data_IF_602101999026
#
_entry.id   IF_602101999026
#
_cell.length_a   1.000
_cell.length_b   1.000
_cell.length_c   1.000
_cell.angle_alpha   90.00
_cell.angle_beta   90.00
_cell.angle_gamma   90.00
#
_symmetry.space_group_name_H-M   'P 1'
#
loop_
_entity.id
_entity.type
_entity.pdbx_description
1 polymer ?
#
# COMPACT_ATOMS: atom_id res chain seq x y z
N UNK A 1 21.92 -3.70 -7.34
CA UNK A 1 20.40 -3.79 -6.74
C UNK A 1 20.18 -3.16 -7.32
N UNK A 2 18.68 -3.42 -8.30
CA UNK A 2 18.24 -2.83 -8.95
C UNK A 2 17.22 -1.50 -8.88
N UNK A 3 17.02 -0.50 -8.76
CA UNK A 3 16.65 0.79 -7.98
C UNK A 3 14.72 0.09 -7.68
N UNK A 4 14.30 -0.27 -6.36
CA UNK A 4 12.99 -0.10 -7.15
C UNK A 4 12.11 0.98 -6.59
N UNK A 5 11.33 1.75 -8.06
CA UNK A 5 11.22 2.49 -7.56
C UNK A 5 9.74 2.44 -6.66
N UNK A 6 9.57 3.55 -5.48
CA UNK A 6 8.34 3.39 -4.80
C UNK A 6 7.75 5.02 -4.79
N UNK A 7 6.81 5.19 -4.79
CA UNK A 7 5.46 6.28 -4.98
C UNK A 7 5.48 7.07 -3.59
N UNK A 8 6.01 6.25 -2.46
CA UNK A 8 5.45 6.85 -1.16
C UNK A 8 6.85 7.23 -1.27
N UNK A 9 7.24 8.86 -0.90
CA UNK A 9 8.24 9.42 -0.45
C UNK A 9 8.08 10.54 0.75
N UNK A 10 9.10 11.51 0.74
CA UNK A 10 9.25 11.75 1.92
C UNK A 10 9.82 13.54 1.65
N UNK A 11 8.86 14.14 2.44
CA UNK A 11 9.18 15.50 2.06
C UNK A 11 10.16 16.11 3.63
N UNK A 12 11.49 15.93 3.69
CA UNK A 12 12.32 16.35 4.13
C UNK A 12 11.96 17.47 5.30
N UNK A 13 12.01 18.52 5.07
CA UNK A 13 11.71 19.77 5.22
C UNK A 13 10.58 19.96 6.15
N UNK A 14 8.91 19.30 5.64
CA UNK A 14 7.90 19.04 6.45
C UNK A 14 8.03 18.31 7.56
N UNK A 15 9.05 17.34 8.15
CA UNK A 15 9.45 16.11 8.63
C UNK A 15 9.57 16.47 9.80
N UNK A 16 9.02 16.36 10.78
CA UNK A 16 9.30 16.88 12.61
C UNK A 16 9.82 15.86 13.79
N UNK A 17 10.07 14.71 12.61
CA UNK A 17 10.71 13.02 13.48
C UNK A 17 9.81 12.81 14.69
N UNK A 18 8.15 12.91 14.58
CA UNK A 18 7.26 13.02 15.52
C UNK A 18 6.83 11.18 15.91
N UNK A 19 7.70 10.17 15.14
CA UNK A 19 8.00 9.12 15.19
C UNK A 19 6.05 8.36 15.14
N UNK A 20 5.27 9.42 14.51
CA UNK A 20 3.75 8.56 14.87
C UNK A 20 3.74 7.53 13.62
N UNK A 21 4.62 8.29 12.15
CA UNK A 21 4.51 6.86 11.29
C UNK A 21 5.10 5.61 11.41
N UNK A 22 5.78 5.65 12.28
CA UNK A 22 6.79 4.00 12.58
C UNK A 22 5.75 3.64 13.53
N UNK A 23 4.85 3.57 14.12
CA UNK A 23 4.06 3.03 14.85
C UNK A 23 2.99 2.66 14.24
N UNK A 24 2.56 3.38 12.72
CA UNK A 24 1.54 2.22 11.89
C UNK A 24 2.11 1.68 10.87
N UNK A 25 3.45 1.78 10.65
CA UNK A 25 3.84 1.13 9.35
C UNK A 25 3.61 -0.97 9.43
N UNK A 26 2.69 -1.04 8.55
CA UNK A 26 2.69 -2.80 8.68
C UNK A 26 3.51 -3.69 8.73
N UNK A 27 4.28 -3.14 7.77
CA UNK A 27 5.57 -3.63 7.74
C UNK A 27 7.51 -2.97 8.07
N UNK A 28 7.02 -2.33 8.99
CA UNK A 28 8.14 -1.53 10.28
C UNK A 28 9.31 -1.11 8.89
N UNK A 29 8.59 -0.61 7.54
CA UNK A 29 9.22 -0.02 6.92
C UNK A 29 10.04 1.74 7.13
N UNK A 30 10.07 1.93 8.53
CA UNK A 30 10.20 3.07 8.79
C UNK A 30 10.75 3.74 10.16
N UNK A 31 12.33 4.17 9.73
CA UNK A 31 12.96 4.81 11.22
C UNK A 31 12.68 6.25 11.26
N UNK A 32 12.77 6.68 12.37
CA UNK A 32 13.04 8.30 12.66
C UNK A 32 14.45 8.42 13.32
N UNK A 33 15.47 8.50 12.26
CA UNK A 33 17.42 8.98 12.84
C UNK A 33 17.17 10.64 12.83
N UNK A 34 18.25 11.58 13.31
CA UNK A 34 18.60 12.31 13.40
C UNK A 34 17.45 13.33 13.20
N UNK A 35 16.29 13.47 13.70
CA UNK A 35 14.97 14.36 13.67
C UNK A 35 13.88 14.02 12.79
N UNK A 36 14.63 12.67 11.47
CA UNK A 36 13.81 12.95 10.18
C UNK A 36 13.53 10.94 10.22
N UNK A 37 12.37 10.98 9.33
CA UNK A 37 12.13 9.91 9.26
C UNK A 37 12.59 9.47 7.79
N UNK A 38 12.81 7.87 7.98
CA UNK A 38 13.77 7.46 6.95
C UNK A 38 12.99 6.16 6.38
N UNK A 39 12.48 5.42 4.97
CA UNK A 39 12.03 4.83 4.77
C UNK A 39 12.96 3.58 3.79
N UNK A 40 12.85 2.33 4.69
CA UNK A 40 13.56 1.21 4.35
C UNK A 40 12.86 1.18 3.22
N UNK A 41 13.30 0.85 1.34
CA UNK A 41 12.70 0.76 0.58
C UNK A 41 12.50 -0.99 0.50
N UNK A 42 12.99 -2.08 0.51
CA UNK A 42 12.97 -3.37 0.93
C UNK A 42 11.49 -3.74 1.51
N UNK A 43 10.86 -2.83 2.48
CA UNK A 43 10.13 -2.83 3.33
C UNK A 43 8.47 -2.38 2.87
N UNK A 44 8.77 -1.15 2.08
CA UNK A 44 8.26 -0.70 2.05
C UNK A 44 6.86 -1.32 0.56
N UNK A 45 5.36 -1.35 1.21
CA UNK A 45 4.81 -1.98 0.40
C UNK A 45 3.56 -0.86 -0.62
N UNK A 46 4.03 0.49 -0.28
CA UNK A 46 3.14 1.74 -0.45
C UNK A 46 1.96 1.87 -0.22
N UNK A 47 1.69 1.00 0.92
CA UNK A 47 0.29 1.27 1.06
C UNK A 47 -0.13 2.44 1.72
N UNK A 48 0.58 3.66 1.84
CA UNK A 48 0.26 5.17 2.43
C UNK A 48 0.06 5.21 3.55
N UNK A 49 0.18 4.21 4.90
CA UNK A 49 -0.77 4.56 5.77
C UNK A 49 0.11 5.54 6.66
N UNK A 50 1.74 5.66 6.61
CA UNK A 50 2.64 7.09 6.73
C UNK A 50 1.74 8.69 6.35
N UNK A 51 1.26 8.03 4.50
CA UNK A 51 0.60 9.71 4.00
C UNK A 51 -0.93 9.93 5.24
N UNK A 52 -1.51 8.42 5.52
CA UNK A 52 -2.90 9.27 6.11
C UNK A 52 -2.33 9.33 7.67
N UNK A 53 -1.47 9.34 8.67
CA UNK A 53 -1.15 9.19 9.95
C UNK A 53 -0.35 10.73 9.72
N UNK A 54 0.17 10.88 9.19
CA UNK A 54 1.69 11.98 9.30
C UNK A 54 0.65 13.46 9.69
N UNK A 55 0.62 14.23 10.92
CA UNK A 55 0.01 15.44 11.01
C UNK A 55 1.00 16.58 10.59
N UNK A 56 1.71 16.31 10.20
CA UNK A 56 2.82 17.37 9.25
C UNK A 56 2.52 17.18 7.66
N UNK A 57 1.87 16.05 7.53
CA UNK A 57 2.16 16.15 5.69
C UNK A 57 3.44 15.84 5.38
N UNK A 58 4.34 15.19 5.77
CA UNK A 58 5.46 15.29 5.12
C UNK A 58 5.81 14.55 4.33
N UNK A 59 4.71 12.94 4.52
CA UNK A 59 4.81 12.09 3.57
C UNK A 59 3.41 11.92 2.38
N UNK A 60 4.09 12.10 1.16
CA UNK A 60 3.12 11.78 0.04
C UNK A 60 3.39 10.98 -1.36
N UNK A 61 2.03 10.44 -2.01
CA UNK A 61 2.94 9.76 -3.06
C UNK A 61 3.17 10.98 -4.47
N UNK A 62 4.16 10.22 -4.65
CA UNK A 62 4.66 10.97 -6.22
C UNK A 62 3.73 10.14 -7.24
N UNK A 63 2.79 10.82 -7.94
CA UNK A 63 1.77 10.39 -9.50
C UNK A 63 2.59 11.38 -10.16
N UNK A 64 2.24 11.07 -11.75
CA UNK A 64 2.64 11.39 -13.24
C UNK A 64 2.28 12.80 -12.80
N UNK A 65 2.54 14.02 -13.36
CA UNK A 65 2.15 15.58 -13.77
C UNK A 65 1.06 15.00 -14.68
N UNK A 66 0.17 15.71 -14.77
CA UNK A 66 -1.13 15.84 -16.11
C UNK A 66 -0.67 16.04 -17.51
N UNK A 67 0.92 16.67 -17.58
CA UNK A 67 1.38 17.49 -19.13
C UNK A 67 2.04 16.51 -19.79
N UNK A 68 2.21 14.63 -18.95
CA UNK A 68 2.13 13.61 -19.58
C UNK A 68 1.42 13.68 -20.88
N UNK A 69 0.24 13.69 -20.36
CA UNK A 69 -0.83 13.31 -21.64
C UNK A 69 -0.46 14.16 -22.98
N UNK A 70 0.64 15.45 -23.02
CA UNK A 70 0.59 16.09 -24.53
C UNK A 70 1.86 14.88 -24.91
N UNK A 71 2.31 13.90 -24.36
CA UNK A 71 2.87 13.35 -25.15
C UNK A 71 2.71 12.11 -26.35
N UNK A 72 1.00 11.94 -26.06
CA UNK A 72 0.44 11.30 -26.79
C UNK A 72 -0.44 11.39 -27.79
N UNK A 73 -0.71 11.12 -28.99
CA UNK A 73 -1.92 11.73 -29.92
C UNK A 73 -3.26 11.73 -29.50
N UNK A 74 -3.51 10.29 -29.11
CA UNK A 74 -4.73 10.23 -28.26
C UNK A 74 -4.73 9.24 -26.79
N UNK A 75 -5.90 9.76 -25.88
CA UNK A 75 -5.29 9.75 -25.17
C UNK A 75 -6.67 9.29 -24.00
N UNK A 76 -6.73 8.32 -23.40
CA UNK A 76 -7.28 7.89 -22.85
C UNK A 76 -7.35 7.30 -21.03
N UNK A 77 -8.63 7.81 -20.48
CA UNK A 77 -8.79 7.82 -19.26
C UNK A 77 -9.20 6.54 -18.52
N UNK A 78 -8.71 6.09 -17.19
CA UNK A 78 -9.19 4.84 -16.91
C UNK A 78 -9.92 5.27 -15.48
N UNK A 79 -11.21 5.90 -15.53
CA UNK A 79 -11.03 6.46 -13.84
C UNK A 79 -11.57 4.76 -13.06
N UNK A 80 -10.58 5.22 -11.87
CA UNK A 80 -11.25 3.93 -11.32
C UNK A 80 -12.57 3.64 -10.32
N UNK A 81 -12.94 2.98 -10.25
CA UNK A 81 -14.98 2.84 -9.40
C UNK A 81 -14.71 3.50 -8.58
N UNK A 82 -13.77 4.17 -7.59
CA UNK A 82 -14.26 4.79 -6.15
C UNK A 82 -13.69 6.13 -6.89
N UNK A 83 -13.61 6.74 -8.18
CA UNK A 83 -13.76 8.51 -8.49
C UNK A 83 -15.27 8.41 -8.47
N UNK A 84 -16.10 7.10 -8.70
CA UNK A 84 -17.77 7.67 -8.49
C UNK A 84 -18.01 8.09 -6.97
N UNK A 85 -17.22 7.55 -6.24
CA UNK A 85 -17.71 7.66 -4.74
C UNK A 85 -17.04 8.98 -4.50
N UNK A 86 -16.41 10.00 -5.06
CA UNK A 86 -15.78 11.16 -4.56
C UNK A 86 -16.38 12.54 -4.86
N UNK A 87 -18.03 12.34 -5.79
CA UNK A 87 -18.49 13.47 -5.92
C UNK A 87 -20.18 13.19 -5.21
N UNK A 88 -20.79 13.99 -4.72
CA UNK A 88 -22.25 13.70 -4.23
C UNK A 88 -23.06 13.70 -5.20
N UNK A 89 -23.97 13.04 -4.85
CA UNK A 89 -25.58 12.71 -5.51
C UNK A 89 -25.93 13.54 -6.62
N UNK A 90 -26.02 14.49 -6.73
CA UNK A 90 -26.05 15.56 -7.93
C UNK A 90 -25.37 14.86 -9.00
N UNK A 91 -23.76 14.49 -8.97
CA UNK A 91 -23.10 14.40 -9.97
C UNK A 91 -23.65 12.99 -10.24
N UNK A 92 -23.75 12.62 -11.45
CA UNK A 92 -24.67 11.22 -12.47
C UNK A 92 -22.77 10.81 -12.67
N UNK A 93 -22.45 9.58 -13.12
CA UNK A 93 -21.83 9.02 -13.93
C UNK A 93 -21.31 9.27 -15.43
N UNK A 94 -22.36 9.33 -16.16
CA UNK A 94 -22.15 10.01 -17.14
C UNK A 94 -21.68 11.29 -16.83
N UNK A 95 -22.23 11.99 -16.18
CA UNK A 95 -21.48 13.95 -16.20
C UNK A 95 -20.13 13.50 -15.72
N UNK A 96 -19.55 12.44 -15.00
CA UNK A 96 -18.44 12.43 -14.02
C UNK A 96 -17.23 11.69 -15.59
N UNK A 97 -17.66 11.40 -16.36
CA UNK A 97 -17.41 10.92 -17.50
C UNK A 97 -16.56 11.55 -18.52
N UNK A 98 -18.02 12.41 -18.53
CA UNK A 98 -17.59 13.89 -19.92
C UNK A 98 -16.90 14.87 -19.55
N UNK A 99 -16.60 14.62 -17.74
CA UNK A 99 -16.32 15.68 -17.49
C UNK A 99 -14.65 15.56 -17.81
N UNK A 100 -14.32 14.34 -17.52
CA UNK A 100 -12.61 13.68 -18.42
C UNK A 100 -12.61 13.93 -19.74
N UNK A 101 -13.55 13.81 -20.47
CA UNK A 101 -13.39 14.21 -21.83
C UNK A 101 -12.93 16.04 -21.93
N UNK A 102 -13.66 16.69 -21.04
CA UNK A 102 -13.91 18.08 -20.77
C UNK A 102 -12.37 18.71 -20.49
N UNK A 103 -11.96 17.33 -19.31
CA UNK A 103 -10.19 17.61 -18.76
C UNK A 103 -9.42 17.43 -19.88
N UNK A 104 -9.64 16.96 -21.06
CA UNK A 104 -8.80 16.59 -22.12
C UNK A 104 -8.54 15.23 -22.47
N UNK A 105 -9.40 14.30 -22.04
CA UNK A 105 -8.97 12.94 -22.96
C UNK A 105 -9.72 12.93 -23.71
N UNK A 106 -9.51 12.24 -24.99
CA UNK A 106 -9.90 11.87 -26.01
C UNK A 106 -11.15 10.54 -25.88
N UNK A 107 -11.05 9.46 -24.52
CA UNK A 107 -12.27 8.92 -24.29
C UNK A 107 -11.51 8.20 -22.80
N UNK A 108 -12.84 7.63 -23.06
CA UNK A 108 -12.75 6.72 -21.06
C UNK A 108 -13.31 5.61 -21.43
N UNK A 109 -12.48 4.67 -20.74
CA UNK A 109 -12.98 3.21 -20.63
C UNK A 109 -13.00 3.13 -19.13
N UNK A 110 -14.11 2.50 -18.64
CA UNK A 110 -14.63 2.41 -17.35
C UNK A 110 -13.08 1.21 -16.49
N UNK A 111 -12.48 1.42 -14.95
CA UNK A 111 -12.25 0.26 -14.99
C UNK A 111 -13.20 -0.77 -14.45
N UNK A 112 -14.59 -0.42 -13.77
CA UNK A 112 -15.10 -0.87 -13.64
C UNK A 112 -16.00 -1.72 -14.51
N UNK A 113 -15.49 -1.68 -15.66
CA UNK A 113 -16.05 -2.76 -16.86
C UNK A 113 -15.39 -3.84 -16.47
N UNK A 114 -13.82 -3.51 -16.33
CA UNK A 114 -12.68 -4.27 -16.44
C UNK A 114 -12.92 -5.45 -15.22
N UNK A 115 -13.37 -4.48 -13.76
CA UNK A 115 -14.12 -5.42 -12.44
C UNK A 115 -14.94 -6.33 -12.96
N UNK A 116 -15.82 -6.27 -13.65
CA UNK A 116 -16.79 -7.06 -14.12
C UNK A 116 -16.24 -8.02 -14.58
N UNK A 117 -15.19 -8.06 -15.89
CA UNK A 117 -14.59 -9.06 -16.27
C UNK A 117 -13.90 -9.99 -15.63
N UNK A 118 -13.22 -9.18 -14.72
CA UNK A 118 -12.00 -10.04 -13.41
C UNK A 118 -12.84 -11.03 -13.09
N UNK A 119 -14.27 -10.32 -12.11
CA UNK A 119 -15.08 -10.98 -11.58
C UNK A 119 -15.64 -12.34 -12.13
N UNK A 120 -15.61 -12.37 -13.26
CA UNK A 120 -16.32 -13.66 -14.48
C UNK A 120 -15.14 -14.88 -14.20
N UNK A 121 -14.10 -13.96 -15.02
CA UNK A 121 -12.78 -15.20 -14.59
C UNK A 121 -12.52 -15.58 -13.46
N UNK A 122 -13.10 -15.26 -12.07
CA UNK A 122 -12.30 -15.44 -10.78
C UNK A 122 -13.47 -16.21 -10.71
N UNK A 123 -14.93 -16.19 -11.08
CA UNK A 123 -15.85 -17.32 -10.59
C UNK A 123 -15.16 -18.94 -11.66
N UNK A 124 -14.96 -18.34 -12.78
CA UNK A 124 -14.51 -19.80 -12.98
C UNK A 124 -13.24 -20.91 -12.74
N UNK A 125 -12.37 -19.85 -12.21
CA UNK A 125 -11.14 -20.22 -11.08
C UNK A 125 -11.84 -21.11 -10.26
N UNK A 126 -12.51 -20.19 -9.85
CA UNK A 126 -13.25 -20.58 -8.03
C UNK A 126 -13.90 -22.26 -8.36
N UNK A 127 -14.74 -22.51 -9.49
CA UNK A 127 -15.73 -23.04 -10.15
C UNK A 127 -14.47 -24.48 -10.72
N UNK A 128 -13.47 -24.17 -10.79
CA UNK A 128 -12.58 -25.29 -11.44
C UNK A 128 -12.08 -26.60 -9.83
N UNK A 129 -12.02 -25.45 -8.76
CA UNK A 129 -11.76 -26.29 -8.04
C UNK A 129 -10.18 -27.00 -7.95
N UNK A 130 -9.16 -26.19 -8.67
CA UNK A 130 -7.75 -26.67 -8.73
C UNK A 130 -7.23 -25.29 -8.07
N UNK A 131 -7.43 -24.50 -7.16
CA UNK A 131 -7.11 -23.42 -6.50
C UNK A 131 -7.22 -23.60 -4.70
N UNK A 132 -6.05 -23.07 -4.30
CA UNK A 132 -5.79 -23.42 -2.89
C UNK A 132 -6.51 -22.65 -2.09
N UNK A 133 -7.24 -22.68 -0.71
CA UNK A 133 -8.07 -22.40 -0.32
C UNK A 133 -7.74 -21.77 0.88
N UNK A 134 -8.13 -20.57 1.60
CA UNK A 134 -9.09 -19.26 0.65
C UNK A 134 -7.99 -19.08 -0.45
N UNK A 135 -8.69 -18.74 -1.64
CA UNK A 135 -8.06 -17.72 -2.79
C UNK A 135 -8.16 -16.63 -2.04
N UNK A 136 -7.30 -15.65 -2.29
CA UNK A 136 -6.95 -14.23 -1.74
C UNK A 136 -6.98 -13.66 -2.88
N UNK A 137 -7.54 -12.86 -3.17
CA UNK A 137 -8.15 -11.24 -4.24
C UNK A 137 -6.60 -10.73 -4.33
N UNK A 138 -6.08 -10.57 -5.55
CA UNK A 138 -4.69 -9.95 -6.20
C UNK A 138 -5.12 -8.41 -6.56
N UNK A 139 -6.44 -7.53 -6.26
CA UNK A 139 -6.87 -6.51 -6.98
C UNK A 139 -6.15 -4.90 -5.97
N UNK A 140 -5.92 -5.49 -4.52
CA UNK A 140 -5.07 -4.60 -4.13
C UNK A 140 -3.31 -4.69 -3.90
N UNK A 141 -2.73 -3.83 -4.62
CA UNK A 141 -1.06 -4.29 -4.83
C UNK A 141 -0.48 -4.32 -3.54
N UNK A 142 -0.87 -3.51 -2.57
CA UNK A 142 -0.55 -3.13 -1.01
C UNK A 142 -0.04 -4.56 -0.47
N UNK A 143 -1.46 -5.45 -0.63
CA UNK A 143 -1.85 -6.79 -0.11
C UNK A 143 -1.24 -7.56 -0.53
N UNK A 144 -0.96 -7.60 -2.20
CA UNK A 144 -0.22 -8.60 -2.60
C UNK A 144 1.51 -8.44 -2.45
N UNK A 145 1.72 -7.58 -2.12
CA UNK A 145 3.16 -6.72 -1.63
C UNK A 145 3.47 -7.37 -0.31
N UNK A 146 2.77 -7.21 0.67
CA UNK A 146 2.45 -7.48 1.98
C UNK A 146 2.55 -9.00 2.17
N UNK A 147 1.78 -9.92 1.46
CA UNK A 147 2.35 -11.17 1.02
C UNK A 147 3.46 -11.31 0.67
N UNK A 148 4.08 -10.82 -0.36
CA UNK A 148 5.36 -11.17 -0.81
C UNK A 148 6.65 -10.88 0.29
N UNK A 149 6.39 -9.91 1.61
CA UNK A 149 7.18 -9.25 2.11
C UNK A 149 7.10 -10.19 3.75
N UNK A 150 5.86 -10.36 4.07
CA UNK A 150 5.35 -10.74 5.62
C UNK A 150 5.21 -12.14 5.50
N UNK A 151 4.16 -12.93 4.47
CA UNK A 151 3.45 -14.02 4.11
C UNK A 151 3.45 -14.54 3.20
N UNK A 152 5.08 -15.24 2.80
CA UNK A 152 5.22 -15.87 1.74
C UNK A 152 4.60 -17.48 1.60
N UNK A 153 4.09 -17.98 2.97
CA UNK A 153 3.05 -19.00 2.90
C UNK A 153 1.89 -18.70 1.57
N UNK A 154 1.45 -17.54 1.91
CA UNK A 154 0.23 -17.54 0.95
C UNK A 154 0.78 -16.80 0.10
N UNK A 155 1.65 -17.26 -0.96
CA UNK A 155 1.78 -16.63 -1.88
C UNK A 155 1.16 -17.49 -3.29
N UNK A 156 0.77 -18.75 -2.76
CA UNK A 156 0.16 -19.75 -3.82
C UNK A 156 -1.47 -20.19 -3.58
N UNK A 157 -1.81 -18.95 -2.70
CA UNK A 157 -3.23 -18.65 -2.34
C UNK A 157 -3.52 -17.42 -2.99
N UNK A 158 -3.03 -16.63 -3.45
CA UNK A 158 -3.21 -15.34 -4.58
C UNK A 158 -3.93 -15.69 -5.39
N UNK A 159 -4.98 -15.19 -6.47
CA UNK A 159 -6.11 -14.91 -7.11
C UNK A 159 -4.50 -14.25 -8.60
N UNK A 160 -4.13 -15.47 -9.48
CA UNK A 160 -3.23 -14.88 -10.57
C UNK A 160 -3.65 -14.29 -11.52
N UNK A 161 -4.67 -13.40 -11.49
CA UNK A 161 -5.21 -12.73 -12.77
C UNK A 161 -4.51 -11.04 -12.50
N UNK A 162 -4.70 -10.70 -13.79
CA UNK A 162 -4.56 -9.18 -13.84
C UNK A 162 -5.33 -8.57 -13.00
N UNK A 163 -5.15 -7.36 -12.53
CA UNK A 163 -5.97 -6.34 -11.88
C UNK A 163 -6.83 -5.80 -12.87
N UNK A 164 -8.05 -5.19 -12.97
CA UNK A 164 -8.95 -4.32 -13.26
C UNK A 164 -8.32 -3.20 -14.21
N UNK A 165 -7.29 -2.43 -13.54
CA UNK A 165 -6.21 -1.57 -14.09
C UNK A 165 -6.01 -2.27 -15.17
N UNK A 166 -4.92 -3.46 -15.45
CA UNK A 166 -4.03 -3.20 -16.55
C UNK A 166 -5.30 -4.19 -17.13
N UNK A 167 -5.93 -4.91 -17.35
CA UNK A 167 -7.00 -5.61 -17.78
C UNK A 167 -8.22 -4.51 -18.93
N UNK A 168 -8.23 -3.20 -18.00
CA UNK A 168 -8.92 -2.22 -18.28
C UNK A 168 -8.21 -1.84 -20.05
N UNK A 169 -6.55 -1.28 -19.26
CA UNK A 169 -5.72 -0.33 -20.03
C UNK A 169 -5.67 -1.62 -21.54
N UNK A 170 -5.15 -2.75 -21.39
CA UNK A 170 -5.35 -3.79 -22.50
C UNK A 170 -6.70 -3.65 -23.55
N UNK A 171 -7.62 -4.04 -22.56
CA UNK A 171 -8.75 -3.67 -23.78
C UNK A 171 -8.58 -2.11 -24.22
N UNK A 172 -8.37 -0.71 -23.82
CA UNK A 172 -8.86 0.12 -24.18
C UNK A 172 -7.70 0.64 -25.54
N UNK A 173 -6.34 0.37 -25.21
CA UNK A 173 -5.49 0.26 -26.28
C UNK A 173 -5.66 -0.47 -27.40
N UNK A 174 -6.22 -1.78 -26.97
CA UNK A 174 -6.56 -2.68 -28.10
C UNK A 174 -7.56 -2.29 -29.08
N UNK A 175 -8.80 -1.68 -28.37
CA UNK A 175 -9.59 -0.85 -29.03
C UNK A 175 -9.53 0.23 -30.01
N UNK A 176 -8.64 1.17 -29.57
CA UNK A 176 -7.85 1.68 -30.20
C UNK A 176 -7.54 2.07 -31.29
N UNK A 177 -6.20 0.92 -30.94
CA UNK A 177 -5.35 0.66 -32.34
C UNK A 177 -6.24 -0.16 -33.04
N UNK A 178 -7.14 -0.86 -32.97
CA UNK A 178 -8.19 -1.71 -33.93
C UNK A 178 -9.18 -0.49 -34.89
N UNK A 179 -9.64 0.08 -34.25
CA UNK A 179 -11.15 0.61 -34.76
C UNK A 179 -10.13 2.18 -34.97
N UNK A 180 -9.59 2.85 -34.62
CA UNK A 180 -8.65 4.20 -35.12
C UNK A 180 -7.82 4.37 -35.96
N UNK A 181 -6.91 3.19 -35.80
CA UNK A 181 -6.42 2.95 -36.72
C UNK A 181 -4.61 3.69 -36.59
N UNK A 182 -4.59 4.52 -35.19
CA UNK A 182 -3.71 4.44 -34.20
C UNK A 182 -2.41 3.76 -33.80
N UNK A 183 -1.12 3.91 -33.85
CA UNK A 183 -0.23 3.05 -33.57
C UNK A 183 -0.01 3.17 -31.72
N UNK A 184 0.11 1.73 -31.31
CA UNK A 184 0.15 1.57 -30.12
C UNK A 184 0.75 2.50 -28.87
N UNK A 185 2.33 3.16 -29.60
CA UNK A 185 3.24 4.06 -28.68
C UNK A 185 2.46 5.33 -28.91
N UNK A 186 1.62 5.64 -29.61
CA UNK A 186 0.84 6.83 -29.35
C UNK A 186 -0.42 7.01 -28.75
N UNK A 187 -0.75 5.98 -28.54
CA UNK A 187 -1.80 5.71 -27.50
C UNK A 187 -1.82 5.60 -26.47
N UNK A 188 -1.69 6.87 -25.52
CA UNK A 188 -1.73 7.18 -23.88
C UNK A 188 -2.55 6.39 -23.28
N UNK A 189 -2.44 6.10 -22.58
CA UNK A 189 -3.29 5.16 -21.44
C UNK A 189 -2.77 5.72 -19.79
N UNK A 190 -4.00 6.15 -19.26
CA UNK A 190 -3.66 7.04 -17.72
C UNK A 190 -4.93 6.85 -16.71
N UNK A 191 -4.20 6.05 -16.09
CA UNK A 191 -4.85 5.67 -14.68
C UNK A 191 -5.18 6.93 -13.45
N UNK A 192 -6.78 6.69 -13.19
CA UNK A 192 -7.28 8.16 -11.89
C UNK A 192 -7.20 6.65 -10.93
N UNK A 193 -6.28 7.20 -9.91
CA UNK A 193 -6.11 6.53 -9.05
C UNK A 193 -6.27 6.88 -7.42
N UNK A 194 -7.04 6.19 -6.70
CA UNK A 194 -6.99 6.45 -5.47
C UNK A 194 -5.69 5.94 -4.80
N UNK A 195 -4.78 5.34 -5.31
CA UNK A 195 -3.91 4.43 -4.27
C UNK A 195 -2.46 4.67 -5.31
N UNK A 196 -1.56 5.18 -3.77
CA UNK A 196 0.05 5.36 -4.19
C UNK A 196 0.70 3.86 -4.56
N UNK A 197 0.32 2.73 -3.72
CA UNK A 197 0.74 1.28 -4.36
C UNK A 197 0.41 1.20 -5.95
N UNK A 198 -0.88 1.83 -6.59
CA UNK A 198 -0.98 1.32 -7.74
C UNK A 198 0.13 2.09 -9.06
N UNK A 199 0.32 3.55 -8.04
CA UNK A 199 1.59 4.02 -9.07
C UNK A 199 2.81 3.36 -9.06
N UNK A 200 3.22 2.53 -7.85
CA UNK A 200 4.10 1.58 -7.77
C UNK A 200 4.04 0.52 -8.80
N UNK A 201 2.86 -0.09 -8.98
CA UNK A 201 2.77 -1.32 -9.73
C UNK A 201 2.38 -0.90 -11.37
N UNK A 202 2.08 -0.07 -11.88
CA UNK A 202 2.46 0.81 -13.11
C UNK A 202 3.66 0.80 -13.20
N UNK A 203 4.53 1.36 -12.64
CA UNK A 203 6.53 1.20 -12.40
C UNK A 203 7.20 0.19 -12.56
N UNK A 204 6.61 -0.53 -11.80
CA UNK A 204 7.39 -1.80 -11.41
C UNK A 204 6.68 -2.46 -11.33
N UNK A 205 6.40 -3.58 -11.98
CA UNK A 205 4.68 -4.65 -11.86
C UNK A 205 5.64 -5.54 -11.54
N UNK A 206 4.30 -6.75 -11.05
CA UNK A 206 4.70 -8.01 -10.35
C UNK A 206 3.69 -8.59 -11.24
N UNK A 207 2.37 -8.18 -12.51
CA UNK A 207 1.91 -9.39 -12.63
C UNK A 207 2.31 -9.87 -14.12
N UNK A 208 3.12 -9.34 -14.80
CA UNK A 208 3.63 -9.26 -15.64
C UNK A 208 5.01 -8.23 -16.03
N UNK A 209 5.81 -8.14 -17.30
CA UNK A 209 7.03 -7.35 -17.79
C UNK A 209 6.97 -6.09 -17.49
N UNK A 210 6.13 -5.21 -18.27
CA UNK A 210 5.63 -4.46 -18.83
C UNK A 210 4.48 -3.48 -18.06
N UNK A 211 3.41 -2.75 -17.66
CA UNK A 211 2.20 -2.01 -17.52
C UNK A 211 1.76 -1.74 -18.77
N UNK A 212 0.86 -2.10 -19.06
CA UNK A 212 -0.70 -1.10 -20.42
C UNK A 212 -0.32 0.38 -20.26
N UNK A 213 -0.70 0.76 -18.83
CA UNK A 213 -0.36 2.08 -18.52
C UNK A 213 0.54 3.12 -18.51
N UNK A 214 0.69 3.82 -19.07
CA UNK A 214 1.48 4.93 -19.43
C UNK A 214 1.70 5.95 -18.30
N UNK A 215 0.78 6.16 -17.65
CA UNK A 215 0.69 7.14 -16.38
C UNK A 215 -0.57 7.05 -15.37
N UNK A 216 -0.40 7.72 -14.02
CA UNK A 216 -1.58 7.37 -13.48
C UNK A 216 -1.55 8.79 -12.32
N UNK A 217 -2.63 9.50 -12.51
CA UNK A 217 -2.98 10.48 -11.67
C UNK A 217 -3.68 10.20 -10.78
N UNK A 218 -3.68 11.01 -9.69
CA UNK A 218 -4.21 11.09 -8.30
C UNK A 218 -5.78 11.78 -8.49
N UNK A 219 -6.49 10.72 -7.79
CA UNK A 219 -7.78 11.55 -8.13
C UNK A 219 -8.02 12.96 -7.22
N UNK A 220 -7.36 13.05 -6.06
CA UNK A 220 -7.27 14.34 -5.20
C UNK A 220 -6.99 15.04 -6.25
N UNK A 221 -5.72 14.82 -7.01
CA UNK A 221 -5.61 16.12 -7.96
C UNK A 221 -6.15 16.77 -8.71
N UNK A 222 -6.93 15.92 -9.46
CA UNK A 222 -7.94 15.75 -10.43
C UNK A 222 -9.30 16.42 -9.67
N UNK A 223 -9.74 16.28 -8.74
CA UNK A 223 -11.01 16.53 -8.10
C UNK A 223 -11.41 17.68 -8.39
N UNK A 224 -10.60 18.62 -7.88
CA UNK A 224 -10.88 20.39 -8.01
C UNK A 224 -11.74 20.62 -9.62
N UNK A 225 -10.47 20.30 -10.78
CA UNK A 225 -10.32 20.27 -12.06
C UNK A 225 -11.92 19.79 -12.55
N UNK A 226 -11.61 18.40 -12.18
CA UNK A 226 -13.26 17.53 -12.92
C UNK A 226 -14.41 18.38 -12.22
N UNK A 227 -14.71 19.09 -11.48
CA UNK A 227 -15.62 19.70 -10.65
C UNK A 227 -16.05 21.26 -11.53
N UNK A 228 -14.88 21.58 -11.92
CA UNK A 228 -14.70 22.99 -12.41
C UNK A 228 -15.56 22.62 -13.73
N UNK A 229 -15.18 21.44 -14.48
CA UNK A 229 -15.42 20.45 -15.80
C UNK A 229 -17.26 20.44 -15.79
N UNK A 230 -17.50 19.83 -14.84
CA UNK A 230 -18.45 19.14 -15.19
C UNK A 230 -19.74 20.44 -14.65
N UNK A 231 -19.21 21.44 -13.92
CA UNK A 231 -20.49 22.71 -14.03
C UNK A 231 -20.90 23.51 -15.30
N UNK A 232 -20.51 22.80 -16.28
CA UNK A 232 -20.81 23.56 -17.67
C UNK A 232 -21.61 21.92 -18.40
N UNK A 233 -21.60 21.12 -17.39
CA UNK A 233 -22.50 19.78 -17.81
C UNK A 233 -23.36 19.62 -17.62
N UNK A 234 -24.49 19.48 -18.42
CA UNK A 234 -26.20 19.27 -17.60
C UNK A 234 -26.24 18.25 -16.85
N UNK A 235 -26.84 17.93 -15.39
CA UNK A 235 -27.25 17.22 -14.94
C UNK A 235 -27.63 15.65 -15.57
N UNK A 236 -28.79 15.74 -16.58
CA UNK A 236 -29.39 14.79 -16.74
C UNK A 236 -28.42 14.33 -18.36
N UNK A 237 -27.40 14.59 -18.48
CA UNK A 237 -26.96 14.43 -19.16
C UNK A 237 -26.62 12.84 -19.65
N UNK A 238 -27.22 12.40 -21.39
CA UNK A 238 -26.52 10.96 -21.43
C UNK A 238 -25.28 10.85 -21.83
N UNK A 239 -24.69 9.29 -22.02
CA UNK A 239 -23.29 9.50 -22.14
C UNK A 239 -23.21 7.97 -22.46
N UNK A 240 -22.84 6.91 -23.81
CA UNK A 240 -22.25 6.61 -24.56
C UNK A 240 -21.13 5.93 -23.90
N UNK A 241 -20.07 6.41 -23.30
CA UNK A 241 -18.89 6.19 -22.49
C UNK A 241 -19.61 4.73 -21.37
N UNK A 242 -20.84 5.05 -20.41
CA UNK A 242 -21.29 4.07 -19.58
C UNK A 242 -21.19 2.96 -19.90
N UNK A 243 -19.97 1.76 -19.73
CA UNK A 243 -20.29 0.74 -19.77
C UNK A 243 -19.92 -0.19 -18.78
N UNK A 244 -20.67 0.25 -17.75
CA UNK A 244 -20.09 -0.95 -16.55
C UNK A 244 -21.17 -0.96 -15.43
N UNK A 245 -21.72 -2.01 -15.25
CA UNK A 245 -22.92 -2.29 -14.60
C UNK A 245 -22.88 -2.23 -12.95
N UNK A 246 -23.64 -2.44 -11.81
CA UNK A 246 -23.79 -1.93 -10.42
C UNK A 246 -22.65 -2.96 -9.57
N UNK A 247 -22.43 -4.21 -10.14
CA UNK A 247 -20.93 -4.97 -9.51
C UNK A 247 -19.61 -4.27 -10.20
N UNK A 248 -19.41 -4.03 -11.01
CA UNK A 248 -18.47 -2.86 -11.41
C UNK A 248 -18.05 -1.74 -10.90
N UNK A 249 -18.83 -0.84 -10.72
CA UNK A 249 -18.97 0.09 -9.44
C UNK A 249 -18.83 -0.12 -8.31
N UNK A 250 -19.73 -1.15 -8.08
CA UNK A 250 -19.68 -1.99 -6.48
C UNK A 250 -17.96 -2.06 -6.09
N UNK A 251 -17.12 -3.25 -7.12
CA UNK A 251 -16.06 -3.15 -6.34
C UNK A 251 -15.13 -1.64 -5.75
N UNK A 252 -15.16 -0.30 -5.65
CA UNK A 252 -14.10 0.05 -5.06
C UNK A 252 -14.87 0.24 -3.72
N UNK A 253 -16.07 -0.28 -3.17
CA UNK A 253 -15.95 -0.05 -1.53
C UNK A 253 -15.70 -1.39 -1.53
N UNK A 254 -16.04 -1.70 -0.13
CA UNK A 254 -15.42 -2.96 0.80
C UNK A 254 -16.77 -4.14 0.61
N UNK A 255 -16.14 -5.21 0.23
CA UNK A 255 -17.31 -6.52 -0.27
C UNK A 255 -17.54 -6.48 -1.70
N UNK A 256 -17.09 -5.29 -2.48
CA UNK A 256 -17.74 -5.19 -4.03
C UNK A 256 -17.43 -6.65 -4.78
N UNK A 257 -15.97 -6.59 -4.61
CA UNK A 257 -15.60 -7.92 -4.66
C UNK A 257 -16.26 -9.01 -5.08
N UNK A 258 -16.40 -9.11 -3.16
CA UNK A 258 -17.35 -10.53 -2.76
C UNK A 258 -18.42 -11.11 -3.55
N UNK A 259 -19.17 -9.29 -3.28
CA UNK A 259 -20.15 -9.15 -4.09
C UNK A 259 -20.41 -9.79 -5.51
N UNK A 260 -19.74 -9.60 -6.48
CA UNK A 260 -19.71 -9.68 -7.71
C UNK A 260 -19.42 -11.16 -7.89
N UNK A 261 -18.88 -11.59 -6.94
CA UNK A 261 -18.28 -13.44 -7.54
C UNK A 261 -19.73 -13.86 -7.44
N UNK A 262 -20.86 -13.54 -6.15
CA UNK A 262 -22.21 -14.12 -5.61
C UNK A 262 -21.74 -15.41 -5.81
N UNK A 263 -21.25 -15.62 -4.43
CA UNK A 263 -21.23 -16.71 -3.39
C UNK A 263 -21.03 -16.64 -1.98
N UNK A 264 -21.83 -17.58 -1.11
CA UNK A 264 -21.66 -17.34 -0.30
C UNK A 264 -21.03 -17.38 0.75
N UNK A 265 -19.36 -18.19 0.99
CA UNK A 265 -18.65 -18.81 1.40
C UNK A 265 -17.27 -17.53 0.95
N UNK A 266 -17.73 -16.26 1.45
CA UNK A 266 -16.64 -15.06 0.71
C UNK A 266 -16.61 -14.06 1.77
N UNK A 267 -15.22 -13.76 2.03
CA UNK A 267 -14.98 -12.94 3.71
C UNK A 267 -14.22 -11.44 3.20
N UNK A 268 -15.12 -10.85 3.21
CA UNK A 268 -14.05 -9.17 3.27
C UNK A 268 -13.69 -8.12 4.18
N UNK A 269 -12.00 -7.80 4.16
CA UNK A 269 -11.56 -7.33 4.86
C UNK A 269 -10.49 -6.17 4.41
N UNK A 270 -10.85 -5.22 5.25
CA UNK A 270 -10.32 -3.65 4.86
C UNK A 270 -9.36 -2.86 6.15
N UNK A 271 -8.46 -2.47 5.98
CA UNK A 271 -7.84 -1.92 6.72
C UNK A 271 -6.52 -3.27 7.06
N UNK A 272 -5.03 -2.50 7.15
CA UNK A 272 -4.19 -3.44 6.54
C UNK A 272 -3.86 -4.19 7.50
N UNK A 273 -3.98 -3.41 9.14
CA UNK A 273 -4.14 -4.19 10.31
C UNK A 273 -5.00 -5.49 10.36
N UNK A 274 -6.10 -5.30 10.01
CA UNK A 274 -7.74 -6.32 9.90
C UNK A 274 -6.85 -7.20 8.99
N UNK A 275 -6.38 -7.01 7.47
CA UNK A 275 -5.34 -8.14 6.78
C UNK A 275 -4.41 -8.82 7.10
N UNK A 276 -3.61 -8.10 8.35
CA UNK A 276 -2.67 -8.96 8.62
C UNK A 276 -3.12 -10.02 10.08
N UNK A 277 -4.07 -9.48 10.98
CA UNK A 277 -5.07 -11.01 11.82
C UNK A 277 -5.36 -11.86 10.98
N UNK A 278 -6.06 -11.52 9.44
CA UNK A 278 -6.74 -12.55 8.91
C UNK A 278 -6.21 -13.02 8.30
N UNK A 279 -4.16 -12.73 7.72
CA UNK A 279 -3.76 -12.98 7.22
C UNK A 279 -2.90 -14.73 8.33
N UNK A 280 -2.62 -14.14 9.09
CA UNK A 280 -2.80 -15.31 10.15
C UNK A 280 -3.52 -16.25 10.64
N UNK A 281 -4.31 -15.90 11.00
CA UNK A 281 -5.80 -16.95 10.97
C UNK A 281 -5.73 -18.00 9.68
N UNK A 282 -5.12 -17.28 8.45
CA UNK A 282 -5.05 -18.14 7.38
C UNK A 282 -4.45 -19.11 7.39
N UNK A 283 -2.55 -18.55 7.89
CA UNK A 283 -1.20 -19.18 7.71
C UNK A 283 -1.40 -20.15 9.24
N UNK A 284 -2.70 -20.04 10.13
CA UNK A 284 -2.79 -21.21 11.12
C UNK A 284 -3.96 -22.33 10.49
N UNK A 285 -4.43 -22.00 9.56
CA UNK A 285 -5.59 -22.83 8.80
C UNK A 285 -7.22 -22.59 9.53
N UNK A 286 -7.25 -21.73 10.44
CA UNK A 286 -8.10 -21.14 10.71
C UNK A 286 -9.51 -21.29 9.66
N UNK A 287 -9.41 -20.67 8.81
CA UNK A 287 -10.38 -20.09 7.74
C UNK A 287 -10.72 -21.03 6.35
N UNK A 288 -10.60 -22.60 7.67
CA UNK A 288 -10.46 -23.89 6.26
C UNK A 288 -11.75 -23.58 5.22
N UNK A 289 -12.91 -23.02 5.66
CA UNK A 289 -14.65 -23.08 5.26
C UNK A 289 -14.80 -21.68 3.94
N UNK A 290 -13.54 -20.80 4.07
CA UNK A 290 -13.71 -19.45 3.03
C UNK A 290 -13.31 -19.77 1.63
N UNK A 291 -13.61 -19.83 1.30
CA UNK A 291 -13.43 -19.72 -0.95
C UNK A 291 -12.82 -18.93 -1.14
N UNK A 292 -12.83 -17.86 -0.60
CA UNK A 292 -12.48 -16.53 -1.13
C UNK A 292 -12.37 -15.40 -0.37
N UNK A 293 -11.07 -14.71 -0.19
CA UNK A 293 -10.61 -13.24 1.04
C UNK A 293 -10.76 -12.35 -0.03
N UNK A 294 -11.56 -11.19 -0.22
CA UNK A 294 -11.50 -9.74 -0.65
C UNK A 294 -10.41 -9.09 0.40
N UNK A 295 -9.00 -8.66 0.13
CA UNK A 295 -8.14 -8.13 1.25
C UNK A 295 -8.07 -6.97 0.74
N UNK A 296 -7.96 -6.12 1.76
CA UNK A 296 -8.16 -4.38 0.86
C UNK A 296 -7.29 -3.72 1.96
N UNK A 297 -6.03 -3.09 1.79
CA UNK A 297 -5.14 -2.38 2.75
C UNK A 297 -5.91 -0.97 3.43
N UNK A 298 -6.85 -0.49 3.02
CA UNK A 298 -7.24 0.97 3.40
C UNK A 298 -8.35 0.23 3.56
N UNK A 299 -8.97 1.52 4.65
CA UNK A 299 -10.45 1.55 5.36
C UNK A 299 -11.47 1.99 4.35
N UNK A 300 -12.75 1.28 4.47
CA UNK A 300 -13.73 0.93 3.11
C UNK A 300 -12.91 0.76 1.68
N UNK A 301 -12.07 0.05 1.30
CA UNK A 301 -11.49 0.01 0.43
C UNK A 301 -10.90 0.66 -0.19
N UNK A 302 -11.07 0.66 -1.78
CA UNK A 302 -10.64 1.97 -2.87
C UNK A 302 -11.08 3.46 -2.59
N UNK A 303 -11.68 3.61 -1.70
CA UNK A 303 -12.56 4.81 -1.49
C UNK A 303 -11.99 5.44 -0.28
N UNK A 304 -10.82 4.66 0.98
CA UNK A 304 -9.71 5.36 1.48
C UNK A 304 -8.39 5.44 1.16
N UNK A 305 -8.57 5.27 0.20
CA UNK A 305 -6.91 5.44 -0.54
C UNK A 305 -6.06 6.97 -0.15
N UNK A 306 -5.19 6.70 -0.43
CA UNK A 306 -4.39 8.26 0.44
C UNK A 306 -4.61 9.45 -0.95
N UNK A 307 -4.81 8.59 -1.96
CA UNK A 307 -5.23 9.70 -2.94
C UNK A 307 -6.42 10.34 -3.00
N UNK A 308 -7.74 10.05 -2.44
CA UNK A 308 -8.77 10.54 -2.36
C UNK A 308 -8.86 11.66 -1.97
N UNK A 309 -9.91 12.12 -2.24
CA UNK A 309 -10.68 13.97 -2.01
C UNK A 309 -10.95 14.11 -0.79
N UNK A 310 -11.99 12.93 -0.42
CA UNK A 310 -13.59 13.16 0.07
C UNK A 310 -13.33 12.12 1.50
N UNK A 311 -13.59 11.90 2.70
CA UNK A 311 -13.94 11.52 3.38
C UNK A 311 -14.16 9.83 3.45
N UNK A 312 -13.81 8.59 3.56
CA UNK A 312 -14.40 7.07 2.87
C UNK A 312 -15.22 6.83 3.08
N UNK A 313 -15.74 6.97 4.54
CA UNK A 313 -17.44 6.82 4.39
C UNK A 313 -18.45 7.69 4.29
N UNK A 314 -17.76 9.56 3.80
CA UNK A 314 -18.92 9.99 3.02
C UNK A 314 -19.05 8.82 0.99
N UNK A 315 -17.82 8.88 1.37
CA UNK A 315 -17.66 8.13 -0.21
C UNK A 315 -18.64 7.19 -0.36
N UNK A 316 -18.28 5.97 0.66
CA UNK A 316 -19.51 4.75 0.60
C UNK A 316 -20.95 5.34 0.57
N UNK A 317 -21.46 6.79 1.07
CA UNK A 317 -22.74 6.96 0.74
C UNK A 317 -22.66 7.00 -0.82
N UNK A 318 -21.91 8.02 -1.58
CA UNK A 318 -22.36 8.22 -2.74
C UNK A 318 -22.09 7.63 -3.24
N UNK A 319 -20.51 5.99 -3.41
CA UNK A 319 -21.06 5.58 -4.13
C UNK A 319 -22.46 4.14 -3.73
N UNK A 320 -23.03 4.20 -2.96
CA UNK A 320 -24.19 3.22 -2.87
C UNK A 320 -25.35 4.00 -3.89
N UNK A 321 -25.01 5.08 -3.90
CA UNK A 321 -26.54 5.95 -5.04
C UNK A 321 -25.85 5.55 -5.86
N UNK A 322 -24.96 5.77 -6.66
CA UNK A 322 -24.25 5.16 -8.01
C UNK A 322 -24.26 3.60 -8.28
N UNK A 323 -24.37 2.94 -7.52
CA UNK A 323 -24.29 1.41 -7.73
C UNK A 323 -26.14 1.51 -7.96
N UNK A 324 -26.54 1.79 -6.80
CA UNK A 324 -28.74 1.72 -7.10
C UNK A 324 -28.91 2.83 -8.52
N UNK A 325 -28.27 3.78 -8.94
CA UNK A 325 -28.07 3.95 -10.69
C UNK A 325 -27.99 2.78 -11.79
N UNK A 326 -26.65 2.34 -11.23
CA UNK A 326 -26.48 1.74 -11.99
C UNK A 326 -27.42 0.01 -11.82
N UNK A 327 -27.52 -0.64 -10.74
CA UNK A 327 -28.90 -1.62 -11.14
C UNK A 327 -29.91 -1.48 -12.34
N UNK A 328 -30.17 0.00 -12.93
CA UNK A 328 -31.37 -0.18 -13.97
C UNK A 328 -30.57 -0.25 -15.27
N UNK A 329 -29.24 -0.37 -15.36
CA UNK A 329 -28.65 -0.84 -16.65
C UNK A 329 -27.98 -2.04 -16.01
N UNK A 330 -27.96 -2.84 -17.39
CA UNK A 330 -27.85 -4.64 -17.58
C UNK A 330 -26.52 -4.63 -18.62
N UNK A 331 -25.07 -4.73 -17.88
CA UNK A 331 -24.11 -5.10 -18.77
C UNK A 331 -23.32 -6.39 -18.80
N UNK A 332 -24.29 -7.47 -18.42
CA UNK A 332 -23.61 -8.84 -17.84
C UNK A 332 -23.47 -9.59 -19.24
N UNK A 333 -23.82 -8.97 -20.43
CA UNK A 333 -23.54 -9.68 -21.73
C UNK A 333 -22.36 -9.41 -22.25
N UNK A 334 -22.08 -7.86 -22.17
CA UNK A 334 -20.50 -7.56 -22.90
C UNK A 334 -19.86 -7.60 -21.92
N UNK A 335 -19.76 -8.23 -20.36
CA UNK A 335 -18.59 -8.09 -19.90
C UNK A 335 -18.14 -9.18 -19.29
N UNK A 336 -18.52 -10.22 -20.33
CA UNK A 336 -17.56 -11.73 -20.43
C UNK A 336 -16.39 -11.80 -20.59
N UNK A 337 -15.65 -12.71 -19.68
CA UNK A 337 -14.02 -13.00 -20.22
C UNK A 337 -14.34 -13.71 -21.16
N UNK A 338 -14.08 -13.60 -22.51
CA UNK A 338 -14.52 -14.88 -23.59
C UNK A 338 -13.23 -15.90 -23.55
N UNK A 339 -12.03 -15.58 -23.05
CA UNK A 339 -10.68 -16.47 -22.83
C UNK A 339 -10.16 -15.50 -21.52
N UNK A 340 -10.62 -16.16 -20.74
CA UNK A 340 -9.85 -16.09 -19.35
C UNK A 340 -8.44 -16.12 -19.21
N UNK A 341 -8.16 -16.46 -19.76
CA UNK A 341 -6.37 -17.07 -19.98
C UNK A 341 -5.28 -15.85 -20.09
N UNK A 342 -5.83 -14.97 -21.12
CA UNK A 342 -5.14 -13.69 -21.46
C UNK A 342 -5.28 -12.85 -20.21
N UNK A 343 -5.88 -13.34 -19.29
CA UNK A 343 -5.74 -12.09 -18.10
C UNK A 343 -4.95 -13.03 -17.00
N UNK A 344 -4.12 -14.18 -16.75
CA UNK A 344 -3.76 -14.67 -15.94
C UNK A 344 -1.93 -13.80 -15.94
N UNK A 345 -1.63 -13.84 -14.94
CA UNK A 345 -0.24 -13.20 -15.02
C UNK A 345 0.73 -14.07 -15.44
N UNK A 346 2.11 -13.54 -16.28
CA UNK A 346 2.95 -14.40 -17.17
C UNK A 346 3.84 -13.96 -16.41
N UNK A 347 3.68 -13.47 -14.96
CA UNK A 347 5.08 -13.61 -14.14
C UNK A 347 4.81 -14.07 -12.97
N UNK A 348 6.02 -14.30 -12.64
CA UNK A 348 5.85 -15.76 -11.07
C UNK A 348 6.34 -14.46 -10.01
N UNK A 349 5.72 -14.94 -8.55
CA UNK A 349 5.87 -13.72 -7.72
C UNK A 349 6.64 -14.22 -6.73
N UNK A 350 7.52 -13.76 -6.38
CA UNK A 350 8.59 -14.30 -5.94
C UNK A 350 8.70 -13.83 -4.33
N UNK A 351 8.63 -14.44 -3.18
CA UNK A 351 9.79 -13.91 -1.81
C UNK A 351 10.42 -12.94 -1.21
N UNK A 352 10.30 -11.74 -1.26
CA UNK A 352 11.32 -10.53 -0.66
C UNK A 352 12.24 -10.88 0.59
N UNK A 353 12.62 -10.99 1.23
CA UNK A 353 12.59 -11.25 2.60
C UNK A 353 13.14 -9.75 3.33
N UNK A 354 12.47 -9.73 3.78
CA UNK A 354 12.85 -8.31 4.56
C UNK A 354 13.83 -8.14 5.66
N UNK A 355 14.65 -9.26 6.12
CA UNK A 355 15.66 -9.50 7.42
C UNK A 355 16.62 -10.08 6.43
N UNK A 356 17.67 -9.47 6.06
CA UNK A 356 18.65 -10.08 4.83
C UNK A 356 20.04 -9.21 6.10
N UNK A 357 20.29 -9.56 7.30
CA UNK A 357 21.22 -9.41 8.76
C UNK A 357 22.76 -9.01 7.52
N UNK A 358 22.71 -10.12 6.84
CA UNK A 358 24.27 -10.27 6.25
C UNK A 358 24.29 -10.93 4.35
N UNK A 359 24.56 -10.83 3.62
CA UNK A 359 24.51 -11.99 2.00
C UNK A 359 25.63 -12.94 2.80
N UNK A 360 26.48 -13.37 3.89
CA UNK A 360 27.00 -14.40 3.64
C UNK A 360 26.00 -15.09 4.91
N UNK A 361 25.63 -16.34 5.38
CA UNK A 361 24.68 -16.97 5.90
C UNK A 361 25.65 -16.88 7.17
N UNK A 362 26.70 -17.94 7.45
CA UNK A 362 27.25 -17.68 8.90
C UNK A 362 27.51 -16.23 9.96
N UNK A 363 27.39 -15.16 8.93
CA UNK A 363 28.06 -13.95 9.12
C UNK A 363 26.32 -13.52 9.91
N UNK A 364 24.88 -13.74 8.93
CA UNK A 364 23.67 -13.56 9.55
C UNK A 364 23.08 -14.26 10.14
N UNK A 365 23.85 -15.15 10.62
CA UNK A 365 23.27 -16.36 11.93
C UNK A 365 24.07 -16.04 13.32
N UNK A 366 25.22 -15.17 13.26
CA UNK A 366 25.96 -14.64 14.49
C UNK A 366 25.07 -13.49 14.75
N UNK A 367 24.95 -12.47 13.92
CA UNK A 367 24.22 -10.90 13.77
C UNK A 367 22.43 -11.34 14.74
N UNK A 368 22.03 -12.48 14.11
CA UNK A 368 20.70 -12.80 14.30
C UNK A 368 20.92 -13.54 16.44
N UNK A 369 21.95 -13.91 16.04
CA UNK A 369 21.91 -14.27 17.98
C UNK A 369 22.43 -12.92 18.72
N UNK A 370 23.19 -12.21 18.18
CA UNK A 370 23.37 -10.70 18.60
C UNK A 370 22.10 -9.94 19.13
N UNK A 371 21.17 -10.32 17.79
CA UNK A 371 19.73 -9.59 17.76
C UNK A 371 18.89 -10.03 18.87
N UNK A 372 18.93 -11.18 19.37
CA UNK A 372 18.00 -11.65 20.20
C UNK A 372 18.87 -11.18 21.46
N UNK A 373 19.92 -11.38 21.69
CA UNK A 373 20.63 -10.94 22.89
C UNK A 373 20.76 -9.47 23.32
N UNK A 374 20.29 -8.39 22.22
CA UNK A 374 20.46 -7.12 22.38
C UNK A 374 18.53 -7.03 22.78
N UNK A 375 18.01 -7.63 21.98
CA UNK A 375 16.59 -7.81 22.34
C UNK A 375 15.86 -7.91 23.86
N UNK A 376 16.87 -8.86 24.31
CA UNK A 376 16.03 -9.63 25.53
C UNK A 376 16.63 -8.63 26.92
N UNK A 377 18.02 -7.92 26.54
CA UNK A 377 18.52 -6.74 27.30
C UNK A 377 17.79 -5.91 27.72
N UNK A 378 16.89 -5.31 26.03
CA UNK A 378 15.90 -3.83 25.74
C UNK A 378 14.56 -4.02 27.00
N UNK A 379 14.30 -3.01 27.21
CA UNK A 379 12.67 -3.20 27.84
C UNK A 379 11.88 -3.61 27.58
N UNK A 380 11.12 -3.91 26.42
CA UNK A 380 10.36 -4.51 25.65
C UNK A 380 9.26 -4.09 25.68
N UNK A 381 9.13 -2.43 26.16
CA UNK A 381 8.13 -1.57 25.72
C UNK A 381 7.81 -1.24 24.56
N UNK A 382 8.54 -1.06 23.43
CA UNK A 382 8.16 -0.81 22.27
C UNK A 382 7.36 0.35 21.89
N UNK A 383 8.10 1.29 22.83
CA UNK A 383 7.08 2.79 22.97
C UNK A 383 7.92 3.98 21.54
N UNK A 384 9.06 3.48 21.11
CA UNK A 384 9.34 4.07 20.00
C UNK A 384 10.26 5.33 19.35
N UNK A 385 10.19 5.36 21.09
CA UNK A 385 11.05 7.03 21.32
C UNK A 385 12.27 7.08 20.73
N UNK A 386 13.44 5.98 20.73
CA UNK A 386 14.42 5.63 19.72
C UNK A 386 14.72 5.43 18.47
N UNK A 387 12.74 5.91 17.95
CA UNK A 387 12.90 6.07 16.46
C UNK A 387 12.73 4.53 15.30
N UNK A 388 12.94 3.44 16.25
CA UNK A 388 12.26 2.62 15.37
C UNK A 388 11.08 2.21 16.25
N UNK A 389 10.55 1.41 15.18
CA UNK A 389 8.93 0.74 15.47
C UNK A 389 8.92 0.22 17.24
N UNK A 390 9.70 -0.76 17.32
CA UNK A 390 9.45 -1.71 18.23
C UNK A 390 11.02 -2.12 19.10
N UNK A 391 11.10 -2.76 20.19
CA UNK A 391 12.69 -2.54 20.84
C UNK A 391 13.37 -3.81 19.66
N UNK A 392 13.10 -5.07 18.82
CA UNK A 392 12.96 -5.88 18.29
C UNK A 392 13.82 -4.83 17.38
N UNK A 393 13.27 -4.22 16.69
CA UNK A 393 13.55 -3.37 15.82
C UNK A 393 14.73 -2.45 15.98
N UNK A 394 14.64 -1.96 17.15
CA UNK A 394 15.88 -0.97 17.12
C UNK A 394 17.27 -2.38 17.66
N UNK A 395 16.90 -3.41 17.91
CA UNK A 395 18.04 -4.13 18.34
C UNK A 395 18.58 -4.51 16.78
N UNK A 396 17.50 -4.82 15.80
CA UNK A 396 17.86 -5.37 14.11
C UNK A 396 19.02 -3.82 14.08
N UNK A 397 18.74 -2.67 14.34
CA UNK A 397 19.24 -1.39 13.93
C UNK A 397 20.92 -1.39 14.42
N UNK A 398 21.19 -2.00 15.38
CA UNK A 398 22.09 -1.89 16.37
C UNK A 398 23.10 -2.72 15.48
N UNK A 399 22.83 -4.20 15.69
CA UNK A 399 23.13 -5.35 14.83
C UNK A 399 23.79 -4.80 13.28
N UNK A 400 23.08 -4.07 12.94
CA UNK A 400 23.32 -3.46 11.56
C UNK A 400 24.12 -2.40 11.86
N UNK A 401 24.62 -1.51 13.09
CA UNK A 401 25.45 -0.83 12.91
C UNK A 401 24.49 0.71 12.59
N UNK A 402 23.03 1.22 12.37
CA UNK A 402 22.63 1.68 12.27
C UNK A 402 22.03 2.57 13.26
N UNK A 403 22.64 2.35 14.46
CA UNK A 403 22.20 2.63 16.09
C UNK A 403 22.99 1.93 17.26
N UNK A 404 22.69 2.91 18.01
CA UNK A 404 23.43 2.49 19.69
C UNK A 404 22.30 2.29 20.62
N UNK A 405 22.66 1.16 21.64
CA UNK A 405 21.94 0.82 22.57
C UNK A 405 21.47 2.05 24.00
N UNK A 406 22.43 2.68 23.85
CA UNK A 406 21.88 4.38 24.29
C UNK A 406 21.06 4.72 23.45
N UNK A 407 20.64 4.91 21.94
CA UNK A 407 19.16 5.68 21.43
C UNK A 407 18.23 5.27 22.58
N UNK A 408 18.28 4.14 23.28
CA UNK A 408 17.01 3.72 24.02
C UNK A 408 17.13 4.39 25.66
N UNK A 409 16.42 5.30 25.98
CA UNK A 409 16.34 6.15 26.90
C UNK A 409 16.40 5.53 27.91
N UNK A 410 15.84 4.29 27.95
CA UNK A 410 15.98 3.57 29.14
C UNK A 410 17.47 3.01 29.74
N UNK A 411 18.22 2.36 28.65
CA UNK A 411 19.25 1.58 28.22
C UNK A 411 20.64 3.42 28.34
N UNK A 412 20.32 4.09 27.99
CA UNK A 412 21.18 5.69 28.34
C UNK A 412 21.27 6.00 30.09
N UNK A 413 19.79 5.76 30.79
CA UNK A 413 19.96 6.14 32.12
C UNK A 413 20.51 4.76 32.75
N UNK A 414 20.44 4.03 32.62
CA UNK A 414 21.17 2.30 33.14
C UNK A 414 22.44 3.16 33.11
N UNK A 415 23.36 3.22 32.28
CA UNK A 415 24.59 3.30 31.52
C UNK A 415 24.90 4.94 32.42
N UNK A 416 24.23 5.89 32.54
CA UNK A 416 24.52 7.37 33.18
C UNK A 416 24.84 7.14 34.33
N UNK A 417 23.47 6.01 34.95
CA UNK A 417 23.94 5.64 36.89
C UNK A 417 24.92 4.83 36.76
N UNK A 418 24.96 4.23 36.11
CA UNK A 418 26.44 3.14 36.36
C UNK A 418 27.66 3.73 36.76
N UNK A 419 27.36 4.92 35.43
CA UNK A 419 29.09 6.10 35.42
C UNK A 419 29.01 6.20 36.52
N UNK A 420 27.97 6.97 37.23
CA UNK A 420 27.83 7.98 38.73
C UNK A 420 27.97 7.30 39.57
N UNK A 421 27.78 6.04 40.25
CA UNK A 421 28.04 4.99 41.02
C UNK A 421 29.29 4.51 40.61
N UNK A 422 29.96 4.42 39.69
CA UNK A 422 31.33 4.36 39.57
C UNK A 422 32.08 5.44 40.00
N UNK A 423 32.14 6.51 39.44
CA UNK A 423 32.49 7.62 40.12
C UNK A 423 32.37 8.04 41.59
N UNK A 424 31.14 7.67 42.42
CA UNK A 424 31.31 7.79 43.56
C UNK A 424 32.00 6.96 44.55
N UNK A 425 32.41 5.72 43.70
CA UNK A 425 33.01 4.73 44.22
C UNK A 425 35.18 4.76 44.16
N UNK A 426 35.36 5.16 43.27
CA UNK A 426 36.61 6.04 43.05
C UNK A 426 36.88 7.24 44.08
N UNK A 427 35.66 8.12 44.15
CA UNK A 427 36.14 9.08 45.31
C UNK A 427 36.37 8.15 47.02
N UNK A 428 35.35 7.60 47.02
CA UNK A 428 35.72 6.80 48.26
C UNK A 428 36.95 5.90 48.02
N UNK A 429 37.52 5.29 47.48
CA UNK A 429 38.64 5.07 46.94
C UNK A 429 39.81 5.59 47.25
N UNK A 430 39.85 7.14 46.59
CA UNK A 430 40.60 8.30 46.64
C UNK A 430 40.85 8.46 48.09
N UNK A 431 39.62 9.00 49.20
CA UNK A 431 39.33 9.75 50.16
C UNK A 431 40.27 8.31 51.06
N UNK A 432 40.27 6.92 51.11
CA UNK A 432 40.67 5.97 52.11
C UNK A 432 42.06 5.99 51.74
N UNK A 433 42.53 5.86 50.88
CA UNK A 433 43.67 6.30 50.66
C UNK A 433 44.44 7.33 51.04
N UNK A 434 44.15 8.43 50.77
CA UNK A 434 44.77 9.56 51.60
C UNK A 434 44.46 9.83 53.10
N UNK A 435 43.47 9.22 53.47
CA UNK A 435 43.41 8.81 55.39
C UNK A 435 44.11 7.81 56.12
N UNK A 436 44.83 6.70 54.82
CA UNK A 436 45.60 5.53 55.03
C UNK A 436 46.91 6.08 54.99
N UNK A 437 47.74 7.35 54.30
CA UNK A 437 49.00 7.23 54.25
C UNK A 437 49.42 9.01 55.21
N UNK A 438 48.78 8.93 56.20
CA UNK A 438 49.01 10.11 57.32
C UNK A 438 49.07 9.33 59.11
N UNK A 439 49.52 8.16 58.78
CA UNK A 439 49.67 7.31 60.14
C UNK A 439 50.74 6.95 60.16
N UNK A 440 51.76 7.24 59.33
CA UNK A 440 53.18 6.58 59.48
C UNK A 440 54.01 7.93 59.39
N UNK A 441 54.59 8.38 60.64
CA UNK A 441 55.63 9.12 61.48
C UNK A 441 55.34 10.30 61.99
N UNK A 442 55.36 9.62 63.47
CA UNK A 442 56.62 10.11 64.18
C UNK A 442 56.96 9.25 65.33
N UNK A 443 58.84 8.71 65.47
CA UNK A 443 58.71 7.85 66.60
C UNK A 443 59.26 8.65 68.05
N UNK A 444 59.34 7.97 68.65
CA UNK A 444 60.46 7.69 69.74
C UNK A 444 61.42 9.31 69.78
N UNK A 445 61.42 9.23 71.05
CA UNK A 445 62.15 10.73 71.46
C UNK A 445 61.87 10.92 73.02
#
# INVERSE_FOLDING_TARGET
>A
MAEYFHSVTLEKEKCRGCTNCIKHCPTEAIRVRNGKAMIINERCIDCGECIRVCPYHAKKAVTDPLSVMNEYEFRVALPAPSLYGQFGKEYSRERILKGLTELGFDWVFEVARAAEIVSDATRHILKSGKVRKPLISSACPAVVRLIQVRFPNLINNILKLESPMEVAARIAKQTVVSEKNIPAEKVGVFFISPCAAKVTSVKAPYEKKESSVNGVFSIKDIHIKLMEKMKNIPPDCDCELVSSGAYGVGWAGSGGECAALERPKTLAVHGIHNVIAIFEEIVEEKLKDVDFVEALSCIEGCLGGPLTAVNPFVAKTNLKCQVNRAKSKDFSSENTAADYQDLLWTKDMEYKPILKLDENVMKAMIKMQKLEEINDGLPGLDCGACGSPNCRALAEDIVRGLAFETDCIFKLREKVSDLADQMKAFEHIYRTKQDGSGRGKTNDG
#
